data_IF_211403245586
#
_entry.id   IF_211403245586
#
_cell.length_a   1.000
_cell.length_b   1.000
_cell.length_c   1.000
_cell.angle_alpha   90.00
_cell.angle_beta   90.00
_cell.angle_gamma   90.00
#
_symmetry.space_group_name_H-M   'P 1'
#
loop_
_entity.id
_entity.type
_entity.pdbx_description
1 polymer ?
#
# COMPACT_ATOMS: atom_id res chain seq x y z
N UNK A 1 -21.74 21.10 -4.47
CA UNK A 1 -21.00 19.81 -5.43
C UNK A 1 -20.73 18.61 -4.54
N UNK A 2 -19.70 18.99 -3.47
CA UNK A 2 -18.32 18.88 -2.58
C UNK A 2 -19.08 17.40 -2.16
N UNK A 3 -20.25 17.58 -1.74
CA UNK A 3 -21.02 16.06 -1.03
C UNK A 3 -21.49 15.03 -2.20
N UNK A 4 -21.53 15.84 -3.54
CA UNK A 4 -21.81 14.32 -4.37
C UNK A 4 -20.79 13.87 -5.05
N UNK A 5 -19.85 14.78 -4.77
CA UNK A 5 -18.42 14.36 -5.34
C UNK A 5 -18.07 13.32 -4.01
N UNK A 6 -17.96 13.39 -2.92
CA UNK A 6 -18.00 12.26 -1.54
C UNK A 6 -18.27 11.64 -1.79
N UNK A 7 -19.45 11.43 -1.86
CA UNK A 7 -20.82 10.49 -1.93
C UNK A 7 -20.66 9.55 -3.39
N UNK A 8 -20.58 10.24 -4.08
CA UNK A 8 -19.95 9.60 -5.47
C UNK A 8 -18.79 8.26 -5.93
N UNK A 9 -17.64 9.36 -5.10
CA UNK A 9 -16.55 8.91 -4.78
C UNK A 9 -16.53 7.36 -4.29
N UNK A 10 -16.92 7.51 -2.87
CA UNK A 10 -17.53 6.50 -2.61
C UNK A 10 -18.05 5.57 -2.88
N UNK A 11 -19.30 5.62 -3.63
CA UNK A 11 -19.73 4.62 -4.21
C UNK A 11 -18.99 3.98 -5.11
N UNK A 12 -17.87 4.77 -5.72
CA UNK A 12 -16.95 4.11 -6.80
C UNK A 12 -15.90 3.59 -6.66
N UNK A 13 -15.67 3.65 -5.38
CA UNK A 13 -14.23 2.90 -4.82
C UNK A 13 -15.06 1.93 -4.73
N UNK A 14 -16.12 1.08 -3.56
CA UNK A 14 -16.85 0.49 -3.55
C UNK A 14 -16.93 -0.29 -4.53
N UNK A 15 -17.80 -0.24 -5.26
CA UNK A 15 -17.99 -0.91 -6.81
C UNK A 15 -16.54 -1.43 -7.44
N UNK A 16 -15.78 -0.66 -7.41
CA UNK A 16 -14.24 -0.76 -8.12
C UNK A 16 -13.60 -1.75 -7.31
N UNK A 17 -13.40 -1.49 -6.34
CA UNK A 17 -12.97 -2.46 -5.00
C UNK A 17 -13.96 -3.74 -5.21
N UNK A 18 -14.82 -4.17 -5.10
CA UNK A 18 -15.82 -5.12 -5.34
C UNK A 18 -15.55 -6.25 -7.16
N UNK A 19 -15.50 -5.16 -8.07
CA UNK A 19 -15.28 -5.84 -9.37
C UNK A 19 -13.73 -6.20 -9.34
N UNK A 20 -12.62 -5.36 -8.47
CA UNK A 20 -11.15 -5.94 -8.92
C UNK A 20 -11.01 -6.77 -8.29
N UNK A 21 -11.29 -7.10 -6.76
CA UNK A 21 -11.53 -8.34 -6.51
C UNK A 21 -12.12 -9.32 -6.95
N UNK A 22 -13.38 -9.42 -7.31
CA UNK A 22 -13.95 -10.26 -8.37
C UNK A 22 -12.98 -10.96 -9.37
N UNK A 23 -12.74 -10.09 -9.76
CA UNK A 23 -12.13 -10.18 -11.60
C UNK A 23 -10.51 -10.75 -11.12
N UNK A 24 -10.13 -10.15 -9.91
CA UNK A 24 -8.35 -11.10 -9.55
C UNK A 24 -8.86 -12.42 -8.87
N UNK A 25 -9.65 -12.59 -8.27
CA UNK A 25 -9.86 -13.91 -7.51
C UNK A 25 -10.33 -15.20 -8.63
N UNK A 26 -11.46 -14.50 -9.97
CA UNK A 26 -11.87 -15.72 -10.63
C UNK A 26 -10.37 -15.75 -11.99
N UNK A 27 -9.67 -14.61 -12.26
CA UNK A 27 -7.51 -15.03 -12.74
C UNK A 27 -7.23 -16.35 -12.05
N UNK A 28 -7.23 -15.66 -10.69
CA UNK A 28 -6.49 -17.11 -9.43
C UNK A 28 -6.85 -18.29 -10.01
N UNK A 29 -7.78 -18.43 -9.87
CA UNK A 29 -8.75 -19.63 -10.04
C UNK A 29 -8.57 -20.11 -11.19
N UNK A 30 -8.32 -19.86 -12.08
CA UNK A 30 -8.64 -20.09 -13.57
C UNK A 30 -7.27 -20.53 -14.23
N UNK A 31 -6.14 -19.72 -13.80
CA UNK A 31 -4.59 -19.61 -13.65
C UNK A 31 -4.14 -20.65 -12.81
N UNK A 32 -4.84 -21.32 -11.53
CA UNK A 32 -4.03 -22.16 -10.80
C UNK A 32 -3.29 -21.39 -9.76
N UNK A 33 -3.51 -19.92 -10.04
CA UNK A 33 -2.25 -18.96 -9.30
C UNK A 33 -3.23 -18.55 -7.97
N UNK A 34 -2.28 -18.63 -6.64
CA UNK A 34 -2.80 -18.85 -5.21
C UNK A 34 -3.19 -16.60 -5.07
N UNK A 35 -4.22 -16.60 -4.52
CA UNK A 35 -5.09 -15.53 -3.97
C UNK A 35 -3.71 -14.34 -3.19
N UNK A 36 -2.99 -14.82 -2.49
CA UNK A 36 -1.41 -14.24 -2.35
C UNK A 36 -0.96 -13.99 -3.59
N UNK A 37 -0.64 -14.36 -4.49
CA UNK A 37 0.30 -13.53 -5.49
C UNK A 37 -0.50 -12.45 -6.42
N UNK A 38 -1.58 -12.79 -6.66
CA UNK A 38 -2.62 -12.24 -7.17
C UNK A 38 -2.78 -10.82 -6.67
N UNK A 39 -3.24 -10.85 -5.12
CA UNK A 39 -2.72 -9.55 -4.42
C UNK A 39 -0.98 -9.12 -4.32
N UNK A 40 -0.29 -9.62 -4.11
CA UNK A 40 1.15 -9.17 -4.41
C UNK A 40 1.20 -8.69 -5.64
N UNK A 41 0.92 -8.64 -6.99
CA UNK A 41 0.91 -8.48 -8.28
C UNK A 41 -0.07 -7.45 -8.68
N UNK A 42 -1.20 -8.07 -9.31
CA UNK A 42 -1.71 -7.28 -10.71
C UNK A 42 -3.22 -6.39 -9.22
N UNK A 43 -3.23 -6.22 -8.03
CA UNK A 43 -3.79 -5.79 -7.33
C UNK A 43 -3.06 -4.72 -6.68
N UNK A 44 -1.70 -5.05 -6.27
CA UNK A 44 -1.23 -4.23 -5.45
C UNK A 44 -0.96 -3.45 -6.50
N UNK A 45 0.01 -3.85 -7.39
CA UNK A 45 0.55 -2.64 -9.24
C UNK A 45 -0.78 -1.82 -9.75
N UNK A 46 -1.90 -1.92 -9.64
CA UNK A 46 -3.34 -1.50 -9.79
C UNK A 46 -3.44 -0.40 -8.84
N UNK A 47 -3.43 -0.76 -7.82
CA UNK A 47 -3.88 0.59 -6.50
C UNK A 47 -2.77 0.86 -6.30
N UNK A 48 -1.84 0.39 -6.43
CA UNK A 48 -0.74 1.93 -6.34
C UNK A 48 0.32 2.48 -7.55
N UNK A 49 -0.78 2.97 -8.46
CA UNK A 49 -0.52 3.55 -9.61
C UNK A 49 -0.64 4.48 -9.41
N UNK A 50 -1.83 5.33 -8.80
CA UNK A 50 -2.11 6.84 -7.95
C UNK A 50 -0.72 7.03 -7.57
N UNK A 51 -0.08 6.41 -6.18
CA UNK A 51 1.69 6.82 -6.13
C UNK A 51 2.72 6.83 -6.65
N UNK A 52 2.54 5.85 -7.99
CA UNK A 52 3.74 5.94 -9.39
C UNK A 52 3.09 7.33 -9.79
N UNK A 53 2.33 7.55 -10.26
CA UNK A 53 2.06 8.79 -10.72
C UNK A 53 2.46 10.33 -10.09
N UNK A 54 2.19 10.34 -9.03
CA UNK A 54 2.55 11.09 -7.77
C UNK A 54 3.76 11.21 -7.54
N UNK A 55 4.70 10.39 -7.24
CA UNK A 55 5.68 10.08 -6.91
C UNK A 55 6.62 10.94 -8.09
N UNK A 56 6.29 10.32 -8.93
CA UNK A 56 7.24 10.51 -10.48
C UNK A 56 7.07 12.02 -11.21
N UNK A 57 5.69 12.17 -10.84
CA UNK A 57 5.56 13.46 -11.43
C UNK A 57 6.04 14.96 -10.44
N UNK A 58 5.97 14.37 -9.06
CA UNK A 58 6.79 15.12 -8.25
C UNK A 58 8.24 15.52 -8.39
N UNK A 59 8.94 14.24 -8.55
CA UNK A 59 10.64 13.90 -8.67
C UNK A 59 10.35 14.72 -9.99
N UNK A 60 10.19 15.05 -11.20
CA UNK A 60 10.24 15.50 -12.92
C UNK A 60 10.20 16.49 -12.26
N UNK A 61 8.97 17.40 -11.20
CA UNK A 61 8.75 18.81 -10.62
C UNK A 61 10.25 19.27 -9.59
N UNK A 62 10.86 18.94 -9.53
CA UNK A 62 11.88 18.94 -8.02
C UNK A 62 11.24 18.77 -6.77
N UNK A 63 10.07 18.39 -6.52
CA UNK A 63 9.68 18.04 -5.18
C UNK A 63 9.75 16.97 -4.22
N UNK A 64 10.93 17.17 -4.52
CA UNK A 64 11.69 15.47 -3.83
C UNK A 64 10.89 15.20 -2.33
N UNK A 65 10.69 15.50 -1.59
CA UNK A 65 9.94 15.38 -0.77
C UNK A 65 8.86 14.96 -0.68
N UNK A 66 7.77 15.45 -1.19
CA UNK A 66 6.55 15.08 -1.83
C UNK A 66 6.72 13.53 -2.54
N UNK A 67 7.40 13.27 -3.28
CA UNK A 67 7.75 12.27 -4.02
C UNK A 67 8.33 11.14 -2.87
N UNK A 68 9.03 11.44 -2.14
CA UNK A 68 9.83 10.15 -0.98
C UNK A 68 8.61 10.09 0.23
N UNK A 69 8.39 11.23 0.75
CA UNK A 69 6.79 10.99 1.56
C UNK A 69 5.78 10.58 0.93
N UNK A 70 5.20 10.13 -0.31
CA UNK A 70 4.06 9.90 -0.36
C UNK A 70 4.60 8.27 -0.42
N UNK A 71 5.59 7.89 -0.47
CA UNK A 71 5.79 6.42 -0.69
C UNK A 71 6.52 6.20 0.94
N UNK A 72 6.70 6.62 1.68
CA UNK A 72 6.90 6.71 3.22
C UNK A 72 5.87 6.69 3.76
N UNK A 73 4.98 7.42 3.64
CA UNK A 73 3.67 7.85 4.46
C UNK A 73 2.38 6.77 3.30
N UNK A 74 2.12 6.50 2.30
CA UNK A 74 1.76 5.05 1.83
C UNK A 74 2.25 3.89 2.27
N UNK A 75 3.54 3.48 3.12
CA UNK A 75 4.10 2.35 3.40
C UNK A 75 3.54 2.02 4.89
N UNK A 76 3.57 3.49 5.79
CA UNK A 76 3.12 3.40 6.91
C UNK A 76 1.65 3.23 6.75
N UNK A 77 1.00 3.53 6.39
CA UNK A 77 -0.74 4.18 5.99
C UNK A 77 -1.07 2.19 5.93
N UNK A 78 -0.59 1.78 4.70
CA UNK A 78 -0.71 0.37 4.59
C UNK A 78 -0.44 -0.45 5.30
N UNK A 79 0.59 -0.46 6.70
CA UNK A 79 0.83 -1.02 7.64
C UNK A 79 0.15 -0.97 8.78
N UNK A 80 -0.19 0.10 9.27
CA UNK A 80 -0.81 0.86 10.44
C UNK A 80 -2.57 0.86 9.97
N UNK A 81 -3.10 1.56 9.22
CA UNK A 81 -4.27 1.99 8.81
C UNK A 81 -4.88 0.85 8.05
N UNK A 82 -4.52 0.58 6.68
CA UNK A 82 -5.46 -0.58 6.19
C UNK A 82 -5.20 -2.03 6.53
N UNK A 83 -3.97 -2.31 7.10
CA UNK A 83 -4.23 -3.82 7.78
C UNK A 83 -4.96 -3.83 9.17
N UNK A 84 -4.68 -2.62 10.29
CA UNK A 84 -5.52 -2.52 11.39
C UNK A 84 -6.98 -2.23 10.99
N UNK A 85 -7.60 -1.46 9.95
CA UNK A 85 -8.75 -1.62 9.48
C UNK A 85 -9.72 -2.55 9.20
N UNK A 86 -9.32 -3.29 8.27
CA UNK A 86 -9.34 -4.89 7.99
C UNK A 86 -9.39 -6.16 9.07
N UNK A 87 -8.03 -5.65 10.01
CA UNK A 87 -8.37 -6.71 10.81
C UNK A 87 -9.57 -6.38 12.29
N UNK A 88 -9.82 -5.26 12.01
CA UNK A 88 -10.73 -4.83 13.17
C UNK A 88 -12.36 -4.95 12.53
N UNK A 89 -12.15 -5.25 11.23
CA UNK A 89 -13.46 -5.90 10.72
C UNK A 89 -13.95 -6.77 10.20
N UNK A 90 -12.55 -7.67 9.68
CA UNK A 90 -12.57 -9.18 9.92
C UNK A 90 -11.00 -10.08 10.27
N UNK A 91 -10.87 -10.47 11.32
CA UNK A 91 -9.82 -11.20 11.59
C UNK A 91 -8.79 -11.55 10.06
N UNK A 92 -7.44 -11.38 9.90
CA UNK A 92 -6.77 -11.87 8.81
C UNK A 92 -5.85 -12.76 9.27
N UNK A 93 -6.23 -14.04 8.78
CA UNK A 93 -5.24 -15.34 9.01
C UNK A 93 -3.91 -14.80 8.19
N UNK A 94 -2.99 -15.23 8.17
CA UNK A 94 -1.50 -14.70 7.50
C UNK A 94 -1.13 -16.42 7.33
N UNK A 95 -0.40 -16.71 6.68
CA UNK A 95 0.06 -17.96 6.05
C UNK A 95 1.66 -18.28 6.91
N UNK A 96 2.10 -18.96 6.82
CA UNK A 96 3.57 -19.67 7.67
C UNK A 96 4.19 -19.13 6.00
N UNK A 97 4.25 -18.99 4.94
CA UNK A 97 4.85 -18.40 3.57
C UNK A 97 4.85 -16.94 4.38
N UNK A 98 3.85 -16.37 4.34
CA UNK A 98 3.73 -15.41 4.17
C UNK A 98 4.29 -14.27 5.74
N UNK A 99 4.65 -14.96 6.36
CA UNK A 99 5.21 -14.86 7.77
C UNK A 99 6.74 -14.96 7.95
N UNK A 100 7.17 -15.90 6.66
CA UNK A 100 8.63 -16.43 6.57
C UNK A 100 8.99 -15.75 5.73
N UNK A 101 8.41 -15.76 4.66
CA UNK A 101 9.14 -14.48 3.77
C UNK A 101 8.84 -12.93 3.36
N UNK A 102 7.13 -13.22 2.69
CA UNK A 102 6.49 -11.57 2.24
C UNK A 102 6.79 -10.82 3.03
N UNK A 103 6.61 -10.89 4.66
CA UNK A 103 6.84 -9.69 5.89
C UNK A 103 8.02 -9.78 6.25
N UNK A 104 8.71 -10.51 6.40
CA UNK A 104 10.46 -10.11 6.43
C UNK A 104 11.15 -9.18 4.84
N UNK A 105 10.53 -9.68 3.80
CA UNK A 105 10.92 -9.05 2.73
C UNK A 105 10.85 -7.61 2.74
N UNK A 106 9.28 -7.20 3.55
CA UNK A 106 8.90 -5.79 3.27
C UNK A 106 9.96 -5.26 4.49
N UNK A 107 10.16 -5.96 5.57
CA UNK A 107 10.93 -5.24 6.42
C UNK A 107 12.46 -4.69 6.10
N UNK A 108 13.07 -6.03 5.19
CA UNK A 108 14.13 -5.78 4.57
C UNK A 108 13.97 -4.43 3.48
N UNK A 109 13.13 -4.08 2.79
CA UNK A 109 12.83 -3.38 1.88
C UNK A 109 12.69 -2.12 2.56
N UNK A 110 12.11 -2.14 3.66
CA UNK A 110 11.99 -0.74 4.96
C UNK A 110 13.41 -0.58 5.20
N UNK A 111 14.07 -1.25 5.48
CA UNK A 111 15.86 -0.89 5.79
C UNK A 111 16.33 -1.01 5.00
N UNK A 112 16.23 -0.75 3.64
CA UNK A 112 17.33 -1.03 2.76
C UNK A 112 16.71 0.50 2.12
N UNK A 113 15.60 1.11 2.20
CA UNK A 113 15.50 2.17 2.00
C UNK A 113 16.11 3.46 3.03
N UNK A 114 15.84 2.91 4.15
CA UNK A 114 16.74 3.68 5.34
C UNK A 114 17.91 4.03 5.00
N UNK A 115 18.95 3.15 4.87
CA UNK A 115 19.84 3.09 3.92
C UNK A 115 20.63 3.95 3.26
N UNK A 116 19.69 3.63 2.10
CA UNK A 116 19.69 4.65 0.46
C UNK A 116 19.80 6.36 1.28
N UNK A 117 18.66 6.53 2.00
CA UNK A 117 17.98 7.74 2.32
C UNK A 117 19.33 8.24 3.59
N UNK A 118 20.36 7.65 4.55
CA UNK A 118 20.98 8.11 5.23
C UNK A 118 22.58 8.41 5.09
N UNK A 119 23.08 8.95 3.90
CA UNK A 119 24.14 9.48 3.12
C UNK A 119 25.02 9.77 4.27
N UNK A 120 24.22 11.09 5.04
CA UNK A 120 25.04 12.18 6.07
C UNK A 120 25.27 11.18 7.11
N UNK A 121 24.49 9.93 7.62
CA UNK A 121 24.50 9.00 8.79
C UNK A 121 25.65 8.25 8.31
N UNK A 122 26.04 7.56 7.47
CA UNK A 122 26.56 5.97 6.67
C UNK A 122 27.50 6.79 5.93
N UNK A 123 28.05 7.53 5.02
CA UNK A 123 28.96 8.28 4.61
C UNK A 123 29.59 9.65 5.07
N UNK A 124 29.14 10.32 5.75
CA UNK A 124 29.30 11.48 6.01
C UNK A 124 29.22 12.35 4.86
N UNK A 125 28.31 12.13 3.87
CA UNK A 125 27.65 12.99 3.09
C UNK A 125 27.81 14.63 3.83
N UNK A 126 27.18 15.17 2.88
CA UNK A 126 26.89 16.52 3.40
C UNK A 126 25.39 16.98 3.35
N UNK A 127 24.49 16.25 2.70
CA UNK A 127 23.43 15.80 2.58
C UNK A 127 22.69 14.37 2.28
N UNK A 128 21.46 14.16 2.85
CA UNK A 128 20.64 12.87 2.34
C UNK A 128 20.54 13.19 1.58
N UNK A 129 20.43 11.99 0.34
CA UNK A 129 19.73 11.68 -0.98
C UNK A 129 19.17 10.13 -1.09
N UNK A 130 18.44 10.49 -2.29
CA UNK A 130 18.46 8.71 -2.62
C UNK A 130 18.64 9.27 -4.23
N UNK A 131 19.89 8.72 -4.82
CA UNK A 131 20.63 8.82 -6.17
C UNK A 131 19.73 7.66 -6.95
N UNK A 132 20.20 8.06 -8.23
CA UNK A 132 19.79 7.54 -9.37
C UNK A 132 20.64 5.51 -9.20
N UNK A 133 21.58 6.02 -8.93
CA UNK A 133 22.07 4.73 -8.75
C UNK A 133 21.19 3.53 -7.37
N UNK A 134 20.64 4.48 -6.21
CA UNK A 134 19.88 3.86 -5.48
C UNK A 134 18.78 3.15 -6.11
N UNK A 135 18.07 4.47 -6.81
CA UNK A 135 16.73 3.97 -7.41
C UNK A 135 17.15 2.87 -8.43
N UNK A 136 18.50 2.39 -9.34
CA UNK A 136 18.43 1.07 -10.17
C UNK A 136 18.55 0.08 -8.88
N UNK A 137 19.55 0.17 -7.99
CA UNK A 137 19.60 -0.73 -6.97
C UNK A 137 17.91 -1.30 -6.72
N UNK A 138 16.93 -0.43 -6.30
CA UNK A 138 15.50 -0.51 -5.69
C UNK A 138 15.08 -1.47 -7.16
N UNK A 139 15.26 -0.76 -8.50
CA UNK A 139 14.66 -1.86 -9.52
C UNK A 139 15.29 -2.82 -9.77
N UNK A 140 16.14 -3.11 -9.46
CA UNK A 140 16.92 -4.55 -9.43
C UNK A 140 16.14 -5.67 -8.46
N UNK A 141 15.86 -5.19 -7.38
CA UNK A 141 15.17 -5.54 -6.02
C UNK A 141 13.76 -5.82 -6.02
N UNK A 142 13.32 -5.15 -7.15
CA UNK A 142 12.11 -4.95 -7.66
C UNK A 142 11.89 -6.28 -8.55
N UNK A 143 12.95 -6.55 -9.43
CA UNK A 143 13.15 -8.30 -10.04
C UNK A 143 13.59 -8.62 -9.61
N UNK A 144 13.87 -9.00 -8.65
CA UNK A 144 13.90 -10.02 -7.65
C UNK A 144 12.85 -10.70 -6.79
N UNK A 145 12.05 -9.46 -6.40
CA UNK A 145 10.82 -9.90 -5.90
C UNK A 145 9.33 -10.14 -7.14
N UNK A 146 9.63 -9.81 -7.84
CA UNK A 146 9.01 -10.47 -9.24
C UNK A 146 9.01 -11.84 -9.42
N UNK A 147 10.79 -11.43 -9.71
CA UNK A 147 10.98 -13.65 -9.69
C UNK A 147 10.71 -14.38 -8.93
N UNK A 148 10.70 -14.25 -7.80
CA UNK A 148 10.38 -15.03 -6.41
C UNK A 148 8.62 -15.35 -6.38
N UNK A 149 8.06 -13.94 -6.62
CA UNK A 149 6.47 -14.08 -6.87
C UNK A 149 5.59 -15.07 -8.12
N UNK A 150 6.17 -14.99 -8.86
CA UNK A 150 6.47 -15.68 -10.34
C UNK A 150 6.68 -17.51 -9.86
N UNK A 151 7.64 -17.33 -8.92
CA UNK A 151 8.55 -18.89 -8.29
C UNK A 151 7.40 -19.29 -7.28
N UNK A 152 6.36 -18.45 -6.85
CA UNK A 152 5.53 -19.09 -5.40
C UNK A 152 4.08 -19.61 -6.03
N UNK A 153 3.90 -18.42 -7.95
CA UNK A 153 2.58 -18.57 -8.17
C UNK A 153 1.76 -19.87 -8.08
N UNK A 154 2.33 -21.20 -8.32
CA UNK A 154 1.74 -21.90 -8.44
C UNK A 154 1.65 -22.72 -7.19
N UNK A 155 2.47 -22.57 -5.71
CA UNK A 155 2.75 -23.16 -4.75
C UNK A 155 1.17 -22.87 -3.93
N UNK A 156 0.07 -23.22 -4.22
CA UNK A 156 -1.31 -23.53 -3.49
C UNK A 156 -1.21 -24.48 -2.22
N UNK A 157 -1.32 -23.51 -1.00
CA UNK A 157 -1.23 -24.15 0.16
C UNK A 157 -3.11 -24.51 0.58
N UNK A 158 -3.87 -25.61 0.17
CA UNK A 158 -4.90 -26.26 0.03
C UNK A 158 -5.84 -25.25 1.26
N UNK A 159 -6.41 -24.16 1.42
CA UNK A 159 -6.98 -23.34 2.34
C UNK A 159 -8.21 -23.47 1.96
N UNK A 160 -9.21 -24.56 1.93
CA UNK A 160 -10.65 -24.22 2.14
C UNK A 160 -11.01 -24.12 0.92
N UNK A 161 -12.39 -24.89 0.14
CA UNK A 161 -13.31 -24.72 -0.83
C UNK A 161 -13.58 -22.95 -0.80
N UNK A 162 -12.87 -22.44 -1.44
CA UNK A 162 -13.35 -21.00 -2.35
C UNK A 162 -14.51 -21.03 -2.91
N UNK A 163 -15.75 -20.69 -2.79
CA UNK A 163 -16.94 -20.42 -3.77
C UNK A 163 -17.13 -19.45 -5.03
N UNK A 164 -15.70 -19.05 -5.54
CA UNK A 164 -15.42 -18.44 -6.11
C UNK A 164 -15.87 -18.49 -7.49
N UNK A 165 -16.81 -17.69 -8.21
CA UNK A 165 -17.12 -18.32 -9.48
C UNK A 165 -16.29 -18.04 -10.52
N UNK A 166 -16.23 -19.00 -11.89
CA UNK A 166 -14.77 -18.60 -12.45
C UNK A 166 -15.47 -17.80 -13.41
N UNK A 167 -15.06 -16.86 -13.93
CA UNK A 167 -15.89 -15.58 -15.03
C UNK A 167 -15.01 -16.34 -16.41
N UNK A 168 -15.83 -15.93 -17.62
CA UNK A 168 -14.67 -16.03 -19.04
C UNK A 168 -13.67 -14.56 -18.81
N UNK A 169 -12.07 -14.76 -19.30
CA UNK A 169 -10.87 -14.28 -19.10
C UNK A 169 -11.66 -12.22 -19.07
N UNK A 170 -11.99 -12.48 -20.82
CA UNK A 170 -13.01 -11.13 -21.11
C UNK A 170 -13.34 -10.47 -20.01
N UNK A 171 -14.46 -11.09 -19.40
CA UNK A 171 -15.26 -10.34 -18.15
C UNK A 171 -14.52 -10.27 -17.26
N UNK A 172 -13.22 -11.06 -16.75
CA UNK A 172 -12.47 -10.62 -15.55
C UNK A 172 -11.76 -9.59 -15.89
N UNK A 173 -11.26 -9.92 -17.37
CA UNK A 173 -10.36 -8.62 -17.03
C UNK A 173 -10.69 -7.13 -17.41
N UNK A 174 -12.14 -6.89 -17.88
CA UNK A 174 -13.31 -6.24 -17.72
C UNK A 174 -13.30 -5.37 -16.24
N UNK A 175 -13.60 -5.88 -15.36
CA UNK A 175 -13.67 -6.06 -14.23
C UNK A 175 -12.63 -5.77 -13.42
N UNK A 176 -11.55 -5.88 -13.75
CA UNK A 176 -9.85 -5.64 -13.02
C UNK A 176 -9.82 -4.45 -13.73
N UNK A 177 -9.82 -4.28 -14.88
CA UNK A 177 -9.57 -2.60 -15.40
C UNK A 177 -10.45 -1.48 -15.16
N UNK A 178 -11.81 -1.95 -15.23
CA UNK A 178 -13.39 -1.25 -14.80
C UNK A 178 -13.00 -0.68 -13.62
N UNK A 179 -12.68 -1.86 -12.42
CA UNK A 179 -12.31 -1.94 -10.94
C UNK A 179 -11.33 -0.71 -10.38
N UNK A 180 -10.07 -1.26 -11.08
CA UNK A 180 -8.98 -0.18 -11.25
C UNK A 180 -9.57 1.23 -11.03
N UNK A 181 -10.02 1.55 -12.50
CA UNK A 181 -10.42 2.67 -13.36
C UNK A 181 -11.72 3.40 -12.17
N UNK A 182 -12.37 2.18 -11.56
CA UNK A 182 -13.36 2.98 -10.58
C UNK A 182 -12.87 3.47 -8.67
N UNK A 183 -11.80 2.72 -8.97
CA UNK A 183 -10.99 3.08 -7.52
C UNK A 183 -10.34 4.40 -7.70
N UNK A 184 -9.24 4.12 -9.15
CA UNK A 184 -8.47 5.44 -9.21
C UNK A 184 -9.64 6.89 -9.24
N UNK A 185 -10.57 6.58 -9.77
CA UNK A 185 -11.37 7.86 -9.97
C UNK A 185 -12.15 8.28 -9.02
N UNK A 186 -12.96 7.48 -8.27
CA UNK A 186 -13.61 7.17 -6.87
C UNK A 186 -12.73 7.71 -5.49
N UNK A 187 -11.62 7.47 -5.57
CA UNK A 187 -10.59 7.85 -4.83
C UNK A 187 -10.26 9.75 -5.52
N UNK A 188 -9.95 9.93 -6.29
CA UNK A 188 -9.75 11.44 -7.12
C UNK A 188 -10.78 12.22 -6.38
N UNK A 189 -12.63 11.66 -6.65
CA UNK A 189 -13.76 12.41 -6.45
C UNK A 189 -13.82 12.31 -4.83
N UNK A 190 -13.85 11.38 -3.97
CA UNK A 190 -14.05 11.54 -2.58
C UNK A 190 -12.93 12.46 -1.97
N UNK A 191 -11.72 12.52 -2.54
CA UNK A 191 -10.16 13.49 -2.37
C UNK A 191 -10.98 15.02 -2.40
N UNK A 192 -11.29 15.19 -3.31
CA UNK A 192 -11.90 16.32 -3.71
C UNK A 192 -13.46 16.84 -3.13
N UNK A 193 -13.67 15.99 -2.73
CA UNK A 193 -15.46 16.38 -1.93
C UNK A 193 -15.03 16.39 -0.46
N UNK A 194 -14.03 16.11 -0.07
CA UNK A 194 -13.62 15.73 1.21
C UNK A 194 -12.74 16.99 1.74
N UNK A 195 -12.03 17.62 0.70
CA UNK A 195 -11.19 18.61 0.86
C UNK A 195 -11.88 19.91 0.62
N UNK A 196 -13.12 19.69 -0.59
CA UNK A 196 -13.81 20.82 -0.63
C UNK A 196 -15.04 21.29 0.73
N UNK A 197 -14.82 20.32 1.62
CA UNK A 197 -16.14 20.52 2.60
C UNK A 197 -15.09 20.46 3.71
N UNK A 198 -13.86 20.57 3.76
CA UNK A 198 -12.68 20.52 4.88
C UNK A 198 -12.44 22.38 4.65
N UNK A 199 -11.95 23.14 3.30
CA UNK A 199 -12.06 24.19 3.17
C UNK A 199 -13.36 25.01 3.42
N UNK A 200 -14.42 24.70 2.98
CA UNK A 200 -16.04 24.94 4.02
C UNK A 200 -15.56 25.29 5.17
N UNK A 201 -15.17 24.65 6.13
CA UNK A 201 -15.15 24.58 7.50
C UNK A 201 -13.80 25.31 8.49
N UNK A 202 -13.11 26.00 7.06
CA UNK A 202 -11.80 26.95 7.91
C UNK A 202 -10.71 25.84 8.05
N UNK A 203 -10.61 24.50 7.64
CA UNK A 203 -9.46 23.64 7.86
C UNK A 203 -8.17 24.08 7.13
N UNK A 204 -6.84 24.17 7.64
CA UNK A 204 -6.29 24.81 6.56
C UNK A 204 -5.41 23.48 5.66
N UNK A 205 -4.94 24.53 4.07
CA UNK A 205 -4.16 23.83 3.42
C UNK A 205 -3.55 22.80 3.31
N UNK A 206 -2.41 23.34 4.53
CA UNK A 206 -1.59 22.11 5.22
C UNK A 206 -2.32 20.62 5.75
N UNK A 207 -2.91 21.23 6.53
CA UNK A 207 -4.12 19.92 7.34
C UNK A 207 -4.70 18.78 6.11
N UNK A 208 -5.11 20.09 4.99
CA UNK A 208 -5.85 18.75 4.19
C UNK A 208 -4.79 18.45 3.19
N UNK A 209 -3.59 18.59 2.65
CA UNK A 209 -3.04 18.20 2.13
C UNK A 209 -2.21 16.93 2.83
N UNK A 210 -1.56 17.10 4.22
CA UNK A 210 -1.27 16.00 5.30
C UNK A 210 -1.94 15.07 5.30
N UNK A 211 -3.37 15.52 5.13
CA UNK A 211 -4.16 14.21 5.54
C UNK A 211 -4.85 13.62 4.99
N UNK A 212 -6.16 14.22 4.06
CA UNK A 212 -6.80 14.10 2.72
C UNK A 212 -6.51 13.83 1.54
N UNK A 213 -5.85 14.39 1.38
CA UNK A 213 -4.74 13.89 -0.06
C UNK A 213 -3.59 12.99 0.39
N UNK A 214 -2.99 13.21 1.54
CA UNK A 214 -1.58 11.96 1.24
C UNK A 214 -2.62 10.10 1.98
N UNK A 215 -3.43 10.10 2.75
CA UNK A 215 -4.13 9.67 2.65
C UNK A 215 -5.46 9.03 1.69
N UNK A 216 -5.35 9.54 0.75
CA UNK A 216 -6.73 9.56 -0.73
C UNK A 216 -5.94 8.37 -1.66
N UNK A 217 -4.72 8.30 -1.82
CA UNK A 217 -3.58 7.59 -2.74
C UNK A 217 -3.79 6.23 -2.33
N UNK A 218 -3.76 6.19 -0.89
CA UNK A 218 -4.44 4.86 -0.55
C UNK A 218 -5.32 4.47 0.03
N UNK A 219 -6.50 5.22 -1.14
CA UNK A 219 -7.77 4.60 -0.52
C UNK A 219 -8.35 3.36 -1.33
N UNK A 220 -7.49 3.49 -2.59
CA UNK A 220 -7.91 1.53 -3.39
C UNK A 220 -7.43 0.84 -3.10
N UNK A 221 -6.28 0.74 -2.14
CA UNK A 221 -5.64 -0.36 -1.38
C UNK A 221 -6.57 -0.41 0.46
N UNK A 222 -7.14 0.66 0.84
CA UNK A 222 -7.98 0.21 1.96
C UNK A 222 -9.53 -0.73 1.46
N UNK A 223 -9.87 0.04 0.44
CA UNK A 223 -11.25 -0.45 0.19
C UNK A 223 -10.92 -2.12 -0.72
N UNK A 224 -10.02 -2.63 -1.11
CA UNK A 224 -9.81 -3.39 -1.93
C UNK A 224 -9.20 -4.64 -0.81
N UNK A 225 -8.51 -4.13 -0.01
CA UNK A 225 -8.35 -4.88 1.22
C UNK A 225 -9.33 -5.21 2.31
N UNK A 226 -9.95 -4.53 2.64
CA UNK A 226 -11.43 -4.58 3.29
C UNK A 226 -12.27 -5.61 2.55
N UNK A 227 -12.59 -5.16 1.33
CA UNK A 227 -13.41 -5.91 0.42
C UNK A 227 -13.09 -7.46 0.21
N UNK A 228 -11.59 -7.59 -0.26
CA UNK A 228 -10.91 -9.03 -0.22
C UNK A 228 -11.06 -9.91 0.96
N UNK A 229 -11.00 -9.43 2.25
CA UNK A 229 -11.34 -9.85 3.71
C UNK A 229 -12.87 -10.13 4.11
N UNK A 230 -13.88 -8.94 3.28
CA UNK A 230 -15.64 -9.58 4.07
C UNK A 230 -15.55 -10.84 2.81
N UNK A 231 -14.80 -10.58 1.07
CA UNK A 231 -15.58 -11.94 0.79
C UNK A 231 -14.21 -13.28 1.21
N UNK A 232 -13.98 -12.95 2.51
CA UNK A 232 -13.23 -14.46 2.50
C UNK A 232 -11.77 -14.63 1.99
N UNK A 233 -11.04 -13.75 1.29
CA UNK A 233 -10.29 -13.71 0.69
C UNK A 233 -8.89 -13.37 1.22
N UNK A 234 -8.40 -13.75 2.93
CA UNK A 234 -7.64 -12.67 3.79
C UNK A 234 -6.01 -12.68 3.18
N UNK A 235 -5.61 -13.73 2.38
CA UNK A 235 -4.39 -13.80 1.28
C UNK A 235 -4.82 -13.08 0.56
N UNK A 236 -5.53 -12.36 -0.37
CA UNK A 236 -5.43 -10.94 -1.09
C UNK A 236 -5.34 -9.82 -0.52
N UNK A 237 -6.29 -9.89 0.64
CA UNK A 237 -6.37 -8.80 1.78
C UNK A 237 -4.95 -8.43 1.78
N UNK A 238 -3.81 -8.93 2.43
CA UNK A 238 -2.50 -8.86 2.86
C UNK A 238 -1.86 -8.96 1.71
N UNK A 239 -1.70 -10.08 1.23
CA UNK A 239 -1.05 -9.80 -0.56
C UNK A 239 -1.06 -8.23 -1.42
N UNK A 240 -2.33 -7.58 -0.97
CA UNK A 240 -2.29 -6.35 -1.64
C UNK A 240 -1.20 -5.33 -0.53
N UNK A 241 -1.59 -5.47 0.92
CA UNK A 241 -1.10 -4.32 1.37
C UNK A 241 0.14 -4.69 1.12
N UNK A 242 1.06 -6.05 1.73
CA UNK A 242 2.49 -6.22 1.46
C UNK A 242 2.95 -6.09 0.22
N UNK A 243 2.43 -6.28 -0.86
CA UNK A 243 2.64 -5.96 -2.25
C UNK A 243 2.91 -4.54 -2.75
N UNK A 244 1.50 -3.59 -2.46
CA UNK A 244 1.95 -2.48 -2.39
C UNK A 244 3.10 -1.54 -1.54
N UNK A 245 3.04 -1.93 -0.31
CA UNK A 245 4.62 -1.38 0.19
C UNK A 245 5.70 -1.91 -0.63
N UNK A 246 5.87 -3.34 -1.21
CA UNK A 246 6.88 -3.41 -2.15
C UNK A 246 7.32 -2.86 -3.38
N UNK A 247 5.97 -2.59 -4.19
CA UNK A 247 6.04 -2.07 -5.21
C UNK A 247 6.44 -0.25 -4.96
N UNK A 248 5.84 0.54 -3.74
CA UNK A 248 6.19 1.73 -3.44
C UNK A 248 7.73 2.03 -3.16
N UNK A 249 8.14 1.02 -2.49
CA UNK A 249 9.72 1.12 -1.77
C UNK A 249 10.39 0.75 -3.34
N UNK A 250 10.40 -0.54 -3.62
CA UNK A 250 11.56 -0.92 -4.93
C UNK A 250 11.36 0.14 -6.30
N UNK A 251 9.38 0.12 -6.71
CA UNK A 251 9.10 0.34 -8.37
C UNK A 251 9.10 1.75 -7.93
N UNK A 252 8.37 2.36 -6.91
CA UNK A 252 7.58 3.93 -6.99
C UNK A 252 9.01 4.68 -7.19
N UNK A 253 9.89 4.39 -5.99
CA UNK A 253 10.77 5.14 -5.45
C UNK A 253 11.99 5.06 -6.44
N UNK A 254 11.71 3.57 -6.75
CA UNK A 254 13.09 3.02 -7.71
C UNK A 254 12.86 3.93 -9.49
N UNK A 255 11.98 4.21 -9.55
CA UNK A 255 11.64 4.61 -11.26
C UNK A 255 11.91 6.26 -11.22
N UNK A 256 11.22 6.74 -9.77
CA UNK A 256 11.24 8.23 -9.68
C UNK A 256 13.11 8.48 -9.41
N UNK A 257 13.50 8.37 -8.82
CA UNK A 257 14.67 8.16 -8.54
C UNK A 257 15.91 7.75 -9.45
N UNK A 258 15.81 6.94 -10.17
CA UNK A 258 16.34 6.46 -11.36
C UNK A 258 16.24 7.42 -12.39
N UNK A 259 15.09 8.32 -12.67
CA UNK A 259 14.68 9.67 -13.61
C UNK A 259 15.18 10.55 -12.77
N UNK A 260 15.20 11.01 -11.83
CA UNK A 260 15.87 12.25 -11.22
C UNK A 260 16.11 12.03 -9.73
N UNK A 261 17.81 12.41 -9.39
CA UNK A 261 17.96 12.19 -8.03
C UNK A 261 17.17 13.07 -7.28
N UNK A 262 16.85 12.67 -5.45
CA UNK A 262 16.02 13.34 -4.60
C UNK A 262 16.72 13.55 -3.75
N UNK A 263 16.72 14.92 -3.61
CA UNK A 263 17.20 15.63 -2.12
C UNK A 263 16.56 14.95 -0.66
N UNK A 264 17.08 14.73 0.28
CA UNK A 264 15.35 14.69 1.33
C UNK A 264 15.96 15.72 2.33
N UNK A 265 15.00 16.72 2.56
CA UNK A 265 14.89 17.27 3.56
C UNK A 265 13.90 17.25 4.75
N UNK A 266 12.55 17.33 4.31
CA UNK A 266 11.03 16.91 4.82
C UNK A 266 10.98 15.76 5.70
N UNK A 267 11.71 14.27 4.83
CA UNK A 267 11.69 13.05 6.08
C UNK A 267 13.07 13.33 6.93
N UNK A 268 12.22 12.36 8.04
CA UNK A 268 13.00 12.01 9.17
C UNK A 268 13.20 11.18 9.40
N UNK A 269 14.32 10.78 10.21
CA UNK A 269 14.56 9.22 10.93
C UNK A 269 14.17 8.77 11.63
N UNK A 270 12.76 9.60 11.91
CA UNK A 270 11.69 9.39 12.80
C UNK A 270 10.50 8.44 11.84
N UNK A 271 10.34 9.11 10.54
CA UNK A 271 9.23 8.81 9.65
C UNK A 271 9.90 7.00 9.02
N UNK A 272 11.12 6.99 8.75
CA UNK A 272 11.71 6.11 8.13
C UNK A 272 11.53 4.93 9.64
N UNK A 273 11.93 5.20 10.64
CA UNK A 273 11.97 4.46 11.74
C UNK A 273 10.18 3.35 12.04
N UNK A 274 9.16 4.40 11.96
CA UNK A 274 7.83 4.26 12.13
C UNK A 274 7.76 3.77 10.98
N UNK A 275 7.82 3.35 9.64
CA UNK A 275 7.84 2.46 8.57
C UNK A 275 8.21 1.66 8.86
N UNK A 276 9.63 1.00 9.35
CA UNK A 276 10.54 -0.16 9.96
C UNK A 276 9.48 -0.36 11.16
N UNK A 277 9.43 0.25 11.93
CA UNK A 277 8.78 -0.62 12.92
C UNK A 277 7.40 -0.93 12.86
N UNK A 278 6.91 -0.23 11.31
CA UNK A 278 5.36 -1.10 11.25
C UNK A 278 5.15 -2.14 10.53
N UNK A 279 6.19 -2.41 9.78
CA UNK A 279 6.57 -3.72 9.37
C UNK A 279 6.90 -4.99 10.32
N UNK A 280 7.67 -4.53 11.14
CA UNK A 280 8.08 -5.28 12.40
C UNK A 280 6.65 -5.46 13.00
N UNK A 281 5.94 -4.42 13.64
CA UNK A 281 4.69 -5.13 14.63
C UNK A 281 3.93 -5.79 13.55
N UNK A 282 3.51 -5.84 12.11
CA UNK A 282 2.83 -7.05 11.69
C UNK A 282 3.67 -8.14 11.94
N UNK A 283 5.11 -8.32 11.31
CA UNK A 283 5.50 -9.21 12.06
C UNK A 283 5.02 -10.11 13.21
N UNK A 284 5.71 -9.29 14.27
CA UNK A 284 5.51 -9.82 15.47
C UNK A 284 3.74 -10.55 15.89
N UNK A 285 3.05 -9.45 15.32
CA UNK A 285 1.35 -9.52 15.14
C UNK A 285 1.19 -11.30 14.69
N UNK A 286 1.79 -11.64 13.49
CA UNK A 286 1.47 -12.51 12.72
C UNK A 286 2.16 -13.83 13.84
N UNK A 287 3.43 -13.69 14.24
CA UNK A 287 3.98 -14.58 14.88
C UNK A 287 3.51 -15.07 16.27
N UNK A 288 3.16 -13.93 17.01
CA UNK A 288 2.92 -14.43 18.48
C UNK A 288 1.40 -14.46 18.88
N UNK A 289 0.93 -13.93 18.22
CA UNK A 289 -0.88 -13.94 18.52
C UNK A 289 -1.84 -15.25 17.68
N UNK A 290 -2.67 -15.68 18.46
CA UNK A 290 -3.58 -16.62 17.73
C UNK A 290 -3.27 -17.33 16.27
N UNK A 291 -2.62 -18.26 16.35
CA UNK A 291 -2.33 -19.40 15.39
C UNK A 291 -2.32 -18.20 14.09
N UNK A 292 -1.30 -17.29 13.95
CA UNK A 292 -1.09 -16.51 12.97
C UNK A 292 -2.13 -15.98 12.06
N UNK A 293 -2.75 -14.81 13.35
CA UNK A 293 -4.58 -14.06 12.64
C UNK A 293 -4.04 -13.18 13.43
N UNK A 294 -4.20 -11.77 12.57
CA UNK A 294 -4.25 -10.66 13.32
C UNK A 294 -5.89 -10.31 13.66
N UNK A 295 -6.31 -10.40 14.71
CA UNK A 295 -7.42 -10.42 15.17
C UNK A 295 -7.53 -8.88 15.52
N UNK A 296 -9.24 -8.52 15.94
CA UNK A 296 -9.51 -6.96 15.95
C UNK A 296 -8.92 -6.60 17.23
N UNK A 297 -8.21 -6.93 18.31
CA UNK A 297 -7.67 -6.08 19.13
C UNK A 297 -6.45 -5.38 18.29
N UNK A 298 -5.72 -5.96 18.06
CA UNK A 298 -4.15 -5.96 17.32
C UNK A 298 -4.79 -5.00 16.03
N UNK A 299 -5.67 -4.91 15.31
CA UNK A 299 -6.15 -4.07 14.28
C UNK A 299 -6.49 -3.09 14.96
N UNK A 300 -6.97 -2.58 16.51
CA UNK A 300 -7.44 -1.60 16.77
C UNK A 300 -6.16 -0.31 16.99
N UNK A 301 -5.26 -1.66 17.83
CA UNK A 301 -3.30 -1.25 18.33
C UNK A 301 -3.02 -0.63 16.86
N UNK A 302 -3.12 -1.01 15.94
CA UNK A 302 -2.40 -1.17 14.81
C UNK A 302 -2.76 0.94 14.54
N UNK A 303 -4.29 0.88 14.35
CA UNK A 303 -4.84 2.07 13.89
C UNK A 303 -4.77 3.09 14.81
N UNK A 304 -4.66 2.98 16.39
CA UNK A 304 -4.22 4.02 17.62
C UNK A 304 -2.52 4.29 16.91
N UNK A 305 -1.76 3.25 16.44
CA UNK A 305 -0.62 3.73 16.09
C UNK A 305 -0.12 5.02 15.69
N UNK A 306 -1.20 4.37 14.34
CA UNK A 306 -1.41 5.53 13.17
C UNK A 306 -1.79 6.72 13.45
N UNK A 307 -3.06 7.12 14.39
CA UNK A 307 -3.31 8.31 14.60
C UNK A 307 -2.23 9.14 16.03
N UNK A 308 -1.68 8.13 16.62
CA UNK A 308 -0.55 8.93 17.36
C UNK A 308 0.74 9.37 16.74
N UNK A 309 1.27 8.48 15.01
CA UNK A 309 1.97 8.96 14.57
C UNK A 309 1.53 10.49 13.85
N UNK A 310 0.08 10.80 13.14
CA UNK A 310 -0.17 11.17 12.56
C UNK A 310 -0.21 12.71 13.72
N UNK A 311 -1.03 12.26 14.84
CA UNK A 311 -1.23 13.81 15.53
C UNK A 311 0.47 14.45 16.00
N UNK A 312 1.40 13.04 16.03
CA UNK A 312 3.20 13.33 16.51
C UNK A 312 3.26 14.35 15.32
N UNK A 313 2.84 14.38 14.29
CA UNK A 313 3.31 15.10 12.80
C UNK A 313 2.79 15.98 12.90
N UNK A 314 1.06 16.72 13.17
CA UNK A 314 0.79 17.99 12.99
C UNK A 314 1.03 18.85 14.39
N UNK A 315 1.31 18.36 15.33
CA UNK A 315 1.63 18.55 16.72
C UNK A 315 3.29 19.24 17.12
N UNK A 316 4.19 18.60 16.67
CA UNK A 316 5.40 18.24 16.69
C UNK A 316 6.04 19.41 15.19
#
# INVERSE_FOLDING_TARGET
MDIVLLIGGLLLILVGANALTDGAASVAKRFNISSLVIGLTIVAFGTSAPELTVSVVSALKGSSDIAIGNVVGSNIFNALMIVGCTAAIVPISVTKGTLSKEIPLCVLASIVLFICANDVLINSASQNSISSSDGMLLLCFFAIFLGYTFAIAHNREENGESTIKIMPIWKASLFIIGGLAGLIYGGQFFVDGASGIARGLGVSESIIGLTLVAGGTSLPELATSVVAALKKNPEMAIGNVIGSNLFNIFFVLGCSATITPMNIQGITNLDLGVMIGSCVLLYIFGLFFKKRTITRPEGILLIACYIAYITYLIVG
#
